data_IF_959695301897
#
_entry.id   IF_959695301897
#
_cell.length_a   1.000
_cell.length_b   1.000
_cell.length_c   1.000
_cell.angle_alpha   90.00
_cell.angle_beta   90.00
_cell.angle_gamma   90.00
#
_symmetry.space_group_name_H-M   'P 1'
#
loop_
_entity.id
_entity.type
_entity.pdbx_description
1 polymer ?
#
# COMPACT_ATOMS: atom_id res chain seq x y z
N UNK A 1 15.22 8.63 -16.79
CA UNK A 1 15.01 6.77 -16.53
C UNK A 1 14.80 6.51 -14.90
N UNK A 2 15.96 6.70 -14.21
CA UNK A 2 15.53 5.48 -12.31
C UNK A 2 14.47 6.77 -12.54
N UNK A 3 15.03 8.19 -12.03
CA UNK A 3 13.74 8.97 -11.49
C UNK A 3 12.47 9.41 -12.20
N UNK A 4 12.23 8.51 -13.19
CA UNK A 4 11.11 8.73 -14.24
C UNK A 4 10.12 7.65 -13.44
N UNK A 5 10.09 6.62 -13.15
CA UNK A 5 9.92 5.37 -12.67
C UNK A 5 9.01 6.42 -10.87
N UNK A 6 9.92 6.73 -10.32
CA UNK A 6 9.35 7.42 -9.01
C UNK A 6 8.76 8.60 -9.57
N UNK A 7 8.69 9.41 -10.17
CA UNK A 7 7.77 10.31 -11.13
C UNK A 7 6.71 9.82 -10.98
N UNK A 8 6.27 8.81 -11.94
CA UNK A 8 5.63 8.11 -11.86
C UNK A 8 4.35 7.94 -10.65
N UNK A 9 4.99 6.64 -10.30
CA UNK A 9 4.44 5.98 -8.81
C UNK A 9 4.31 7.43 -7.88
N UNK A 10 4.51 8.47 -8.16
CA UNK A 10 4.25 9.58 -6.78
C UNK A 10 3.10 10.06 -7.48
N UNK A 11 3.21 10.47 -9.04
CA UNK A 11 2.33 11.03 -9.27
C UNK A 11 0.75 10.24 -9.11
N UNK A 12 0.59 8.99 -9.82
CA UNK A 12 -0.08 7.95 -9.66
C UNK A 12 -0.86 7.89 -8.24
N UNK A 13 0.12 8.10 -7.36
CA UNK A 13 -0.59 7.64 -5.57
C UNK A 13 -1.13 8.66 -5.17
N UNK A 14 -0.43 10.25 -5.55
CA UNK A 14 -1.21 11.26 -5.22
C UNK A 14 -2.62 11.18 -5.97
N UNK A 15 -2.87 10.70 -7.16
CA UNK A 15 -4.21 11.01 -8.04
C UNK A 15 -4.91 10.26 -7.17
N UNK A 16 -5.18 9.60 -5.88
CA UNK A 16 -5.81 9.11 -5.04
C UNK A 16 -6.75 10.00 -4.11
N UNK A 17 -6.03 11.28 -4.22
CA UNK A 17 -6.98 12.00 -3.39
C UNK A 17 -8.00 13.09 -4.65
N UNK A 18 -7.90 12.90 -5.13
CA UNK A 18 -8.36 13.45 -6.40
C UNK A 18 -9.38 12.76 -7.18
N UNK A 19 -9.52 11.80 -6.50
CA UNK A 19 -10.35 10.77 -7.07
C UNK A 19 -11.77 10.62 -5.90
N UNK A 20 -12.71 10.43 -5.73
CA UNK A 20 -13.91 10.12 -4.81
C UNK A 20 -13.39 8.75 -4.37
N UNK A 21 -13.58 8.72 -3.29
CA UNK A 21 -12.94 7.56 -2.45
C UNK A 21 -14.97 6.53 -2.01
N UNK A 22 -14.37 5.26 -2.36
CA UNK A 22 -13.48 4.45 -2.76
C UNK A 22 -12.93 4.60 -4.30
N UNK A 23 -11.56 4.46 -4.10
CA UNK A 23 -10.83 4.53 -5.88
C UNK A 23 -11.47 3.21 -6.37
N UNK A 24 -11.24 3.51 -7.43
CA UNK A 24 -11.73 2.35 -8.40
C UNK A 24 -10.54 1.02 -9.11
N UNK A 25 -10.63 -0.07 -9.33
CA UNK A 25 -9.99 -1.05 -9.36
C UNK A 25 -9.01 -0.73 -10.19
N UNK A 26 -9.56 -0.58 -11.31
CA UNK A 26 -8.04 -0.06 -12.27
C UNK A 26 -7.32 1.18 -11.63
N UNK A 27 -7.75 1.92 -11.16
CA UNK A 27 -6.75 3.08 -10.23
C UNK A 27 -5.60 2.52 -9.43
N UNK A 28 -6.29 1.56 -8.50
CA UNK A 28 -5.17 0.49 -7.71
C UNK A 28 -4.27 -0.47 -8.82
N UNK A 29 -4.73 -0.72 -9.66
CA UNK A 29 -4.03 -1.60 -10.47
C UNK A 29 -2.86 -0.89 -11.09
N UNK A 30 -3.19 0.35 -11.50
CA UNK A 30 -2.42 1.29 -12.46
C UNK A 30 -0.96 1.70 -11.16
N UNK A 31 -1.64 2.10 -9.87
CA UNK A 31 -0.87 2.51 -9.46
C UNK A 31 0.28 1.40 -8.64
N UNK A 32 -0.74 0.08 -8.29
CA UNK A 32 0.00 -1.64 -8.40
C UNK A 32 1.56 -1.84 -9.61
N UNK A 33 1.24 -1.47 -10.51
CA UNK A 33 1.79 -1.62 -11.96
C UNK A 33 2.98 -0.09 -11.97
N UNK A 34 3.15 0.66 -10.98
CA UNK A 34 3.57 1.76 -11.16
C UNK A 34 4.84 1.58 -10.04
N UNK A 35 4.63 0.85 -8.86
CA UNK A 35 5.17 0.27 -7.88
C UNK A 35 5.86 -0.52 -8.45
N UNK A 36 5.88 -1.62 -8.78
CA UNK A 36 6.50 -2.62 -9.56
C UNK A 36 7.61 -2.64 -10.64
N UNK A 37 7.12 -1.25 -11.24
CA UNK A 37 7.87 -0.72 -12.22
C UNK A 37 9.07 0.23 -11.41
N UNK A 38 8.95 0.56 -10.69
CA UNK A 38 9.58 1.35 -9.50
C UNK A 38 10.83 0.17 -8.12
N UNK A 39 10.71 -1.09 -8.74
CA UNK A 39 10.87 -1.74 -7.62
C UNK A 39 12.52 -1.88 -7.09
N UNK A 40 13.37 -1.21 -7.78
CA UNK A 40 14.64 -0.45 -7.22
C UNK A 40 14.75 0.24 -6.18
N UNK A 41 13.46 1.22 -6.49
CA UNK A 41 13.23 2.09 -5.73
C UNK A 41 11.94 1.62 -4.06
N UNK A 42 12.13 0.63 -4.06
CA UNK A 42 10.93 0.05 -3.41
C UNK A 42 11.42 0.48 -1.48
N UNK A 43 12.35 1.03 -1.02
CA UNK A 43 12.41 2.28 -0.04
C UNK A 43 11.54 3.55 0.05
N UNK A 44 11.89 3.98 -1.32
CA UNK A 44 11.02 5.08 -1.72
C UNK A 44 9.54 5.03 -1.54
N UNK A 45 9.06 3.97 -2.39
CA UNK A 45 7.68 3.20 -2.86
C UNK A 45 6.99 3.51 -1.18
N UNK A 46 7.44 2.69 -0.46
CA UNK A 46 6.88 2.35 0.91
C UNK A 46 7.18 3.56 1.25
N UNK A 47 8.14 4.02 2.19
CA UNK A 47 7.88 5.91 2.27
C UNK A 47 6.64 6.74 2.16
N UNK A 48 6.69 6.53 0.52
CA UNK A 48 5.61 7.30 -0.12
C UNK A 48 4.77 6.76 0.61
N UNK A 49 4.08 5.87 0.44
CA UNK A 49 2.71 4.95 0.81
C UNK A 49 2.70 5.32 1.92
N UNK A 50 3.60 5.73 3.06
CA UNK A 50 3.24 5.52 4.58
C UNK A 50 3.23 6.98 4.68
N UNK A 51 3.75 7.83 3.91
CA UNK A 51 3.63 9.03 4.37
C UNK A 51 2.22 9.91 3.26
N UNK A 52 1.67 9.09 2.79
CA UNK A 52 0.51 9.32 1.96
C UNK A 52 -0.66 8.71 3.33
N UNK A 53 -0.36 7.83 3.96
CA UNK A 53 -1.29 7.32 4.37
C UNK A 53 -1.07 8.23 6.47
N UNK A 54 -0.21 8.82 6.47
CA UNK A 54 -0.45 9.59 7.53
C UNK A 54 -1.14 11.05 6.98
N UNK A 55 -0.78 11.36 6.08
CA UNK A 55 -1.38 12.96 5.25
C UNK A 55 -2.73 12.65 4.67
N UNK A 56 -2.95 11.60 4.48
CA UNK A 56 -4.06 11.25 3.31
C UNK A 56 -5.55 11.76 4.85
N UNK A 57 -6.69 12.42 4.05
CA UNK A 57 -8.04 12.56 4.90
C UNK A 57 -8.81 11.09 5.29
N UNK A 58 -9.35 11.22 6.07
CA UNK A 58 -10.36 9.62 6.36
C UNK A 58 -10.63 9.13 5.62
N UNK A 59 -11.42 9.64 4.42
CA UNK A 59 -12.34 8.74 3.17
C UNK A 59 -11.07 8.52 2.19
N UNK A 60 -9.96 8.21 2.43
CA UNK A 60 -8.23 7.94 1.69
C UNK A 60 -8.00 6.86 2.03
N UNK A 61 -7.80 6.49 3.69
CA UNK A 61 -7.70 5.35 4.18
C UNK A 61 -7.45 4.41 4.11
N UNK A 62 -8.36 3.86 4.21
CA UNK A 62 -9.07 2.09 3.05
C UNK A 62 -8.38 2.10 1.63
N UNK A 63 -8.84 3.66 1.13
CA UNK A 63 -8.14 3.35 -0.47
C UNK A 63 -6.62 3.36 -0.63
N UNK A 64 -5.66 3.87 0.54
CA UNK A 64 -4.34 3.83 0.13
C UNK A 64 -4.17 2.03 1.44
N UNK A 65 -4.76 1.60 2.19
CA UNK A 65 -4.79 0.16 2.23
C UNK A 65 -4.60 -0.60 1.35
N UNK A 66 -5.89 -0.50 0.62
CA UNK A 66 -5.85 -0.87 -0.97
C UNK A 66 -4.77 -1.24 -1.48
N UNK A 67 -4.01 -0.56 -2.11
CA UNK A 67 -2.80 0.27 -2.70
C UNK A 67 -1.75 -0.46 -2.22
N UNK A 68 -1.73 -0.21 -0.82
CA UNK A 68 -0.41 -1.37 -0.11
C UNK A 68 -0.86 -2.48 -0.42
N UNK A 69 -2.18 -3.28 -0.03
CA UNK A 69 -2.54 -4.52 -0.26
C UNK A 69 -2.33 -5.02 -1.65
N UNK A 70 -2.89 -4.26 -2.57
CA UNK A 70 -2.60 -4.78 -4.13
C UNK A 70 -0.75 -4.99 -3.95
N UNK A 71 -0.31 -3.64 -3.48
CA UNK A 71 1.29 -3.89 -3.92
C UNK A 71 2.24 -5.13 -3.13
N UNK A 72 1.65 -5.56 -1.94
CA UNK A 72 2.21 -6.79 -1.26
C UNK A 72 1.77 -8.15 -1.95
N UNK A 73 0.39 -8.15 -2.33
CA UNK A 73 -0.25 -9.53 -3.37
C UNK A 73 0.59 -9.63 -4.69
N UNK A 74 0.87 -8.63 -4.95
CA UNK A 74 1.44 -8.44 -6.25
C UNK A 74 2.49 -8.59 -6.32
N UNK A 75 3.74 -8.19 -5.27
CA UNK A 75 4.99 -8.53 -5.20
C UNK A 75 5.41 -9.84 -4.67
N UNK A 76 4.27 -10.25 -3.42
CA UNK A 76 4.59 -12.13 -3.44
C UNK A 76 4.39 -12.89 -4.30
N UNK A 77 3.49 -12.55 -5.20
CA UNK A 77 3.33 -13.55 -6.39
C UNK A 77 4.39 -13.61 -7.18
N UNK A 78 4.56 -12.16 -8.03
CA UNK A 78 5.51 -11.99 -8.31
C UNK A 78 7.25 -12.61 -8.22
N UNK A 79 7.52 -11.93 -6.93
CA UNK A 79 8.81 -11.99 -6.05
C UNK A 79 9.06 -13.34 -5.45
N UNK A 80 8.50 -13.64 -5.00
CA UNK A 80 7.84 -14.94 -3.79
C UNK A 80 8.94 -14.48 -2.67
N UNK A 81 10.28 -15.53 -2.62
CA UNK A 81 11.52 -15.70 -1.57
C UNK A 81 12.26 -14.10 -1.84
N UNK A 82 11.96 -13.61 -3.13
CA UNK A 82 12.73 -12.38 -3.68
C UNK A 82 11.76 -11.18 -3.28
N UNK A 83 10.79 -11.29 -2.55
CA UNK A 83 10.20 -10.02 -2.17
C UNK A 83 10.45 -9.36 -1.06
N UNK A 84 10.90 -7.89 -1.69
CA UNK A 84 11.35 -6.58 -0.87
C UNK A 84 10.35 -5.96 0.04
N UNK A 85 9.14 -5.79 -0.36
CA UNK A 85 7.82 -4.87 -0.48
C UNK A 85 7.54 -5.58 1.34
N UNK A 86 6.98 -6.75 1.50
CA UNK A 86 6.64 -7.20 2.83
C UNK A 86 7.26 -7.12 3.99
N UNK A 87 9.05 -7.31 3.80
CA UNK A 87 9.99 -7.22 4.90
C UNK A 87 10.14 -5.63 5.04
N UNK A 88 10.05 -5.14 4.04
CA UNK A 88 9.83 -3.33 4.49
C UNK A 88 8.81 -2.42 4.94
N UNK A 89 7.96 -3.21 4.96
CA UNK A 89 6.43 -2.62 5.32
C UNK A 89 6.36 -2.90 6.81
N UNK A 90 7.05 -3.63 6.79
CA UNK A 90 6.95 -4.87 8.54
C UNK A 90 7.44 -4.13 9.74
N UNK A 91 9.02 -3.11 9.21
CA UNK A 91 9.14 -1.91 10.26
C UNK A 91 8.94 -1.09 10.92
N UNK A 92 8.01 -0.63 10.25
CA UNK A 92 7.08 0.22 10.53
C UNK A 92 5.32 -0.23 10.80
N UNK A 93 4.87 -1.14 10.18
CA UNK A 93 3.56 -1.79 10.06
C UNK A 93 2.89 -1.09 11.41
N UNK A 94 3.01 -1.65 12.78
CA UNK A 94 2.29 -0.92 13.40
C UNK A 94 1.84 0.80 13.39
N UNK A 95 2.75 1.60 13.29
CA UNK A 95 2.68 2.99 13.16
C UNK A 95 1.82 3.09 11.60
N UNK A 96 2.21 2.42 10.63
CA UNK A 96 1.22 2.38 9.33
C UNK A 96 -0.36 1.88 9.55
N UNK A 97 -0.34 1.20 10.85
CA UNK A 97 -2.01 0.51 10.94
C UNK A 97 -2.47 1.56 12.00
N UNK A 98 -2.23 2.16 12.79
CA UNK A 98 -2.59 3.12 13.77
C UNK A 98 -2.70 4.74 13.13
N UNK A 99 -1.90 5.09 11.94
CA UNK A 99 -2.13 6.05 10.96
C UNK A 99 -3.79 5.59 10.18
N UNK A 100 -3.54 3.90 9.48
CA UNK A 100 -4.72 3.83 9.09
C UNK A 100 -5.97 4.07 9.32
N UNK A 101 -6.26 3.25 11.07
CA UNK A 101 -6.94 3.24 11.46
C UNK A 101 -8.28 4.57 12.28
N UNK A 102 -7.36 5.79 11.61
CA UNK A 102 -8.07 7.02 11.68
C UNK A 102 -9.09 7.09 10.32
N UNK A 103 -9.13 6.28 9.42
CA UNK A 103 -10.15 6.06 9.03
C UNK A 103 -11.90 6.44 9.33
N UNK A 104 -12.77 6.26 8.61
CA UNK A 104 -13.98 6.53 8.47
C UNK A 104 -14.43 5.48 9.56
N UNK A 105 -15.38 5.44 10.49
CA UNK A 105 -16.08 4.04 11.01
C UNK A 105 -16.32 3.52 10.40
N UNK A 106 -17.05 3.68 9.16
CA UNK A 106 -17.39 2.84 8.46
C UNK A 106 -16.56 1.75 7.47
N UNK A 107 -15.45 2.24 7.36
CA UNK A 107 -14.17 1.30 6.93
C UNK A 107 -13.96 0.66 7.72
N UNK A 108 -13.99 0.79 9.39
CA UNK A 108 -13.00 -0.25 10.02
C UNK A 108 -13.15 -1.78 10.12
N UNK A 109 -14.03 -2.12 9.69
CA UNK A 109 -14.41 -3.53 9.86
C UNK A 109 -13.59 -4.15 8.23
N UNK A 110 -13.56 -3.21 6.78
CA UNK A 110 -12.87 -3.37 6.09
C UNK A 110 -11.58 -3.48 6.24
N UNK A 111 -11.12 -2.37 7.27
CA UNK A 111 -9.32 -2.27 7.53
C UNK A 111 -9.15 -3.73 8.02
N UNK A 112 -9.99 -4.60 9.31
CA UNK A 112 -9.85 -5.65 9.60
C UNK A 112 -9.82 -6.71 8.91
N UNK A 113 -11.25 -6.70 7.98
CA UNK A 113 -10.78 -7.80 6.71
C UNK A 113 -9.64 -8.01 6.10
N UNK A 114 -9.01 -6.71 6.02
CA UNK A 114 -7.67 -7.14 4.84
C UNK A 114 -6.33 -7.66 5.82
N UNK A 115 -6.94 -6.96 6.92
CA UNK A 115 -5.85 -7.55 7.65
C UNK A 115 -5.79 -9.24 8.31
N UNK A 116 -7.12 -9.61 8.27
CA UNK A 116 -7.48 -11.12 8.25
C UNK A 116 -6.80 -11.97 7.10
N UNK A 117 -7.35 -11.34 5.93
CA UNK A 117 -6.21 -11.74 4.54
C UNK A 117 -5.01 -12.06 4.59
N UNK A 118 -4.27 -10.57 4.91
CA UNK A 118 -2.86 -10.83 5.51
C UNK A 118 -2.27 -11.90 6.01
N UNK A 119 -2.87 -12.48 7.34
CA UNK A 119 -2.54 -13.18 8.44
C UNK A 119 -2.78 -14.73 7.34
N UNK A 120 -3.94 -15.06 6.74
CA UNK A 120 -4.57 -16.14 6.59
C UNK A 120 -3.49 -16.41 5.09
N UNK A 121 -3.14 -15.31 4.24
CA UNK A 121 -2.38 -15.60 3.57
C UNK A 121 -0.59 -15.61 3.41
N UNK A 122 -0.46 -15.36 5.04
CA UNK A 122 0.85 -15.55 5.23
C UNK A 122 1.92 -14.02 4.73
N UNK A 123 1.32 -13.13 4.30
CA UNK A 123 1.69 -11.70 3.58
C UNK A 123 2.98 -11.09 4.39
N UNK A 124 2.18 -10.74 5.72
CA UNK A 124 3.59 -11.01 6.88
C UNK A 124 4.03 -12.43 7.32
N UNK A 125 5.20 -12.59 7.55
CA UNK A 125 5.71 -13.66 8.65
C UNK A 125 5.39 -13.32 9.64
N UNK A 126 4.76 -14.20 10.76
CA UNK A 126 4.98 -13.98 11.80
C UNK A 126 6.20 -14.52 12.56
N UNK A 127 7.10 -12.98 12.99
CA UNK A 127 7.98 -13.07 13.91
C UNK A 127 7.53 -13.25 15.29
N UNK A 128 7.86 -15.25 15.45
CA UNK A 128 7.67 -15.67 17.00
C UNK A 128 9.36 -15.67 17.28
#
# INVERSE_FOLDING_TARGET
>A
MDSEVMITFNKALLSVTESKAPISKQKIFDITKAAMNAIRYFKHVVLAIEKFLVKCRSEHKLSGLYVMDSILRQAKKQYKHKDVFAPRFAVNLQNTFTNILTCDTNDRLKVVRVINLWQANEIFKDEK
#
